data_IF_885478419687
#
_entry.id   IF_885478419687
#
_cell.length_a   1.000
_cell.length_b   1.000
_cell.length_c   1.000
_cell.angle_alpha   90.00
_cell.angle_beta   90.00
_cell.angle_gamma   90.00
#
_symmetry.space_group_name_H-M   'P 1'
#
loop_
_entity.id
_entity.type
_entity.pdbx_description
1 polymer ?
#
# COMPACT_ATOMS: atom_id res chain seq x y z
N UNK A 1 0.91 -25.54 -12.75
CA UNK A 1 2.52 -25.62 -13.01
C UNK A 1 2.32 -24.06 -13.21
N UNK A 2 3.53 -23.61 -12.38
CA UNK A 2 4.02 -22.26 -12.61
C UNK A 2 4.03 -21.48 -13.84
N UNK A 3 3.13 -20.83 -15.00
CA UNK A 3 3.68 -19.77 -16.12
C UNK A 3 4.54 -18.72 -15.82
N UNK A 4 6.20 -18.65 -16.60
CA UNK A 4 7.05 -18.05 -16.09
C UNK A 4 6.90 -17.22 -17.85
N UNK A 5 6.96 -16.19 -17.94
CA UNK A 5 6.74 -15.64 -19.24
C UNK A 5 8.38 -14.76 -19.70
N UNK A 6 8.78 -14.85 -20.77
CA UNK A 6 10.21 -14.02 -21.18
C UNK A 6 10.29 -12.97 -21.57
N UNK A 7 11.11 -12.16 -21.14
CA UNK A 7 11.36 -10.89 -22.32
C UNK A 7 10.00 -10.13 -22.00
N UNK A 8 9.35 -9.52 -21.03
CA UNK A 8 8.11 -9.37 -20.30
C UNK A 8 8.43 -7.69 -20.04
N UNK A 9 7.73 -6.93 -21.42
CA UNK A 9 7.52 -5.82 -21.21
C UNK A 9 6.90 -4.73 -20.02
N UNK A 10 7.35 -4.49 -19.40
CA UNK A 10 6.73 -3.80 -17.37
C UNK A 10 6.01 -2.60 -17.97
N UNK A 11 6.23 -1.90 -18.97
CA UNK A 11 5.16 -0.36 -19.45
C UNK A 11 3.77 -0.75 -18.54
N UNK A 12 2.99 -1.44 -18.71
CA UNK A 12 2.01 -1.89 -17.81
C UNK A 12 1.75 -2.37 -16.32
N UNK A 13 2.82 -2.30 -16.00
CA UNK A 13 3.25 -2.73 -14.48
C UNK A 13 3.76 -1.70 -14.09
N UNK A 14 4.11 -0.40 -14.10
CA UNK A 14 4.53 0.56 -13.73
C UNK A 14 3.50 2.01 -13.88
N UNK A 15 3.18 2.48 -12.91
CA UNK A 15 2.68 3.72 -12.89
C UNK A 15 3.55 5.10 -13.65
N UNK A 16 4.02 4.98 -13.83
CA UNK A 16 5.25 5.74 -15.04
C UNK A 16 4.91 5.79 -16.14
N UNK A 17 4.30 4.78 -16.69
CA UNK A 17 4.11 3.69 -17.61
C UNK A 17 5.66 3.91 -18.75
N UNK A 18 6.90 3.70 -18.05
CA UNK A 18 7.82 3.25 -18.65
C UNK A 18 8.45 2.11 -19.06
N UNK A 19 8.85 2.34 -20.64
CA UNK A 19 9.30 0.83 -21.29
C UNK A 19 10.47 0.18 -20.67
N UNK A 20 10.62 -0.70 -20.18
CA UNK A 20 11.51 -1.42 -19.72
C UNK A 20 10.99 -2.78 -19.57
N UNK A 21 11.90 -4.04 -19.76
CA UNK A 21 11.65 -5.48 -20.39
C UNK A 21 12.25 -6.21 -18.62
N UNK A 22 11.44 -6.97 -18.31
CA UNK A 22 11.94 -8.20 -17.31
C UNK A 22 12.35 -9.17 -17.87
N UNK A 23 13.71 -10.44 -17.85
CA UNK A 23 14.42 -11.31 -18.41
C UNK A 23 13.01 -12.44 -18.18
N UNK A 24 12.04 -12.30 -17.02
CA UNK A 24 11.25 -13.26 -16.31
C UNK A 24 10.23 -12.69 -15.83
N UNK A 25 8.86 -13.10 -15.91
CA UNK A 25 7.84 -12.49 -15.19
C UNK A 25 6.78 -13.59 -14.57
N UNK A 26 7.02 -13.61 -13.71
CA UNK A 26 5.81 -14.70 -13.13
C UNK A 26 4.83 -14.06 -12.09
N UNK A 27 3.49 -14.53 -12.44
CA UNK A 27 2.29 -14.41 -11.50
C UNK A 27 1.90 -14.88 -10.45
N UNK A 28 1.61 -14.47 -9.38
CA UNK A 28 1.31 -15.31 -7.73
C UNK A 28 0.05 -14.85 -7.58
N UNK A 29 -0.84 -16.01 -7.97
CA UNK A 29 -2.13 -15.88 -7.97
C UNK A 29 -2.87 -16.58 -6.22
N UNK A 30 -1.74 -17.35 -5.95
CA UNK A 30 -1.83 -18.38 -4.93
C UNK A 30 -0.80 -18.35 -4.42
N UNK A 31 -0.73 -18.74 -2.32
CA UNK A 31 0.49 -18.99 -1.77
C UNK A 31 1.28 -20.26 -2.18
N UNK A 32 0.10 -21.47 -2.58
CA UNK A 32 0.80 -22.38 -3.12
C UNK A 32 1.67 -22.59 -4.75
N UNK A 33 1.38 -21.57 -5.26
CA UNK A 33 2.32 -20.63 -6.32
C UNK A 33 3.52 -20.28 -6.31
N UNK A 34 3.31 -19.91 -5.30
CA UNK A 34 4.75 -18.98 -4.29
C UNK A 34 5.50 -19.90 -4.07
N UNK A 35 5.39 -21.22 -2.82
CA UNK A 35 5.81 -21.87 -2.44
C UNK A 35 6.42 -22.78 -3.75
N UNK A 36 5.57 -23.53 -4.63
CA UNK A 36 6.69 -24.31 -6.01
C UNK A 36 7.30 -23.44 -6.72
N UNK A 37 7.25 -21.38 -6.70
CA UNK A 37 8.40 -20.46 -7.44
C UNK A 37 9.23 -21.17 -6.59
N UNK A 38 9.56 -20.42 -4.93
CA UNK A 38 10.54 -20.73 -4.23
C UNK A 38 11.16 -21.58 -4.64
N UNK A 39 11.07 -23.37 -4.93
CA UNK A 39 11.53 -24.75 -5.12
C UNK A 39 12.02 -24.53 -6.64
N UNK A 40 11.78 -23.76 -7.55
CA UNK A 40 12.16 -24.01 -8.72
C UNK A 40 13.31 -23.12 -9.19
N UNK A 41 13.92 -23.81 -10.27
CA UNK A 41 15.64 -23.00 -10.51
C UNK A 41 15.57 -22.06 -10.72
N UNK A 42 14.87 -21.05 -11.44
CA UNK A 42 14.41 -20.09 -11.69
C UNK A 42 14.39 -18.61 -10.97
N UNK A 43 14.52 -19.36 -9.99
CA UNK A 43 13.97 -18.28 -8.31
C UNK A 43 15.27 -18.42 -7.90
N UNK A 44 16.01 -19.33 -8.17
CA UNK A 44 17.72 -19.16 -7.48
C UNK A 44 18.77 -18.97 -7.89
N UNK A 45 17.97 -18.93 -9.85
CA UNK A 45 19.60 -18.36 -10.48
C UNK A 45 19.84 -16.79 -10.64
N UNK A 46 19.02 -15.86 -10.39
CA UNK A 46 18.74 -14.23 -10.51
C UNK A 46 18.98 -13.53 -9.27
N UNK A 47 18.85 -12.23 -9.74
CA UNK A 47 18.09 -11.19 -8.51
C UNK A 47 16.57 -11.91 -8.98
N UNK A 48 15.62 -11.61 -8.05
CA UNK A 48 13.97 -11.21 -7.97
C UNK A 48 13.49 -10.31 -7.20
N UNK A 49 12.26 -9.38 -7.98
CA UNK A 49 11.74 -8.42 -7.49
C UNK A 49 10.31 -8.90 -7.02
N UNK A 50 9.83 -8.83 -6.04
CA UNK A 50 8.03 -8.55 -5.83
C UNK A 50 7.54 -7.45 -5.89
N UNK A 51 6.97 -7.26 -6.98
CA UNK A 51 6.05 -6.38 -8.21
C UNK A 51 4.56 -6.76 -7.73
N UNK A 52 4.11 -5.43 -6.71
CA UNK A 52 2.85 -5.27 -6.32
C UNK A 52 2.10 -4.41 -7.49
N UNK A 53 1.62 -2.87 -7.01
CA UNK A 53 0.85 -2.33 -8.29
C UNK A 53 1.60 -0.94 -9.31
N UNK A 54 2.94 -1.70 -8.85
CA UNK A 54 4.23 -0.69 -9.65
C UNK A 54 4.17 0.58 -9.32
N UNK A 55 3.32 1.28 -8.32
CA UNK A 55 2.97 2.67 -8.18
C UNK A 55 4.11 3.47 -7.16
N UNK A 56 5.16 2.89 -6.92
CA UNK A 56 6.55 3.46 -6.17
C UNK A 56 7.87 2.66 -6.95
N UNK A 57 7.94 2.25 -8.06
CA UNK A 57 9.19 2.07 -8.38
C UNK A 57 9.48 2.70 -9.51
N UNK A 58 10.75 2.93 -10.03
CA UNK A 58 11.30 3.76 -11.24
C UNK A 58 12.06 2.55 -11.51
N UNK A 59 11.98 2.43 -12.67
CA UNK A 59 12.74 1.63 -13.47
C UNK A 59 13.59 1.99 -14.48
N UNK A 60 14.92 2.07 -14.47
CA UNK A 60 16.23 2.99 -14.86
C UNK A 60 16.74 2.34 -16.24
N UNK A 61 16.33 0.88 -16.77
CA UNK A 61 16.59 -0.07 -17.49
C UNK A 61 15.83 -1.26 -17.53
N UNK A 62 16.12 -1.93 -17.87
CA UNK A 62 15.41 -3.75 -18.53
C UNK A 62 16.19 -4.30 -16.85
N UNK A 63 15.31 -5.60 -16.46
CA UNK A 63 15.13 -6.26 -15.14
C UNK A 63 15.78 -7.41 -15.68
N UNK A 64 17.18 -7.72 -15.27
CA UNK A 64 18.09 -9.30 -15.81
C UNK A 64 17.66 -10.05 -14.64
N UNK A 65 16.52 -10.40 -14.23
CA UNK A 65 15.96 -11.01 -13.23
C UNK A 65 14.72 -11.28 -13.36
N UNK A 66 14.16 -12.30 -12.57
CA UNK A 66 12.58 -12.46 -12.08
C UNK A 66 11.53 -11.58 -11.82
N UNK A 67 10.92 -10.99 -12.27
CA UNK A 67 9.73 -10.13 -11.58
C UNK A 67 9.02 -11.14 -11.33
N UNK A 68 8.45 -10.81 -9.96
CA UNK A 68 7.41 -11.44 -9.19
C UNK A 68 6.24 -10.92 -9.05
N UNK A 69 5.21 -10.70 -9.77
CA UNK A 69 3.72 -10.51 -9.82
C UNK A 69 2.98 -10.59 -8.78
N UNK A 70 2.52 -9.61 -7.92
CA UNK A 70 1.72 -10.35 -6.82
C UNK A 70 0.13 -10.00 -7.32
N UNK A 71 -0.56 -10.79 -7.39
CA UNK A 71 -2.19 -11.00 -7.71
C UNK A 71 -2.91 -11.90 -6.84
N UNK A 72 -2.47 -12.52 -5.90
CA UNK A 72 -3.39 -12.82 -4.39
C UNK A 72 -4.51 -11.81 -4.00
N UNK A 73 -5.83 -12.92 -4.55
CA UNK A 73 -7.05 -11.92 -4.13
C UNK A 73 -8.18 -12.42 -3.24
N UNK A 74 -8.47 -11.18 -3.19
CA UNK A 74 -9.75 -11.57 -1.98
C UNK A 74 -9.19 -11.04 -0.36
N UNK A 75 -10.98 -10.95 0.24
CA UNK A 75 -11.58 -10.13 1.59
C UNK A 75 -12.35 -10.71 2.47
N UNK A 76 -11.68 -11.23 3.06
CA UNK A 76 -12.73 -11.99 4.09
C UNK A 76 -12.96 -11.14 5.61
N UNK A 77 -13.96 -11.19 6.17
CA UNK A 77 -13.85 -10.95 7.64
C UNK A 77 -13.24 -12.26 8.53
N UNK A 78 -12.28 -11.90 9.14
CA UNK A 78 -12.34 -13.20 10.11
C UNK A 78 -12.28 -13.11 11.75
N UNK A 79 -12.86 -11.88 12.06
CA UNK A 79 -14.19 -11.39 13.02
C UNK A 79 -14.66 -10.07 12.80
N UNK A 80 -16.00 -10.37 14.00
CA UNK A 80 -16.35 -9.15 14.04
C UNK A 80 -17.14 -9.23 15.28
N UNK A 81 -17.42 -8.00 15.68
CA UNK A 81 -18.33 -7.36 16.89
C UNK A 81 -19.64 -6.32 16.17
N UNK A 82 -20.28 -6.28 17.64
CA UNK A 82 -21.36 -5.02 17.50
C UNK A 82 -20.32 -3.97 16.85
N UNK A 83 -19.02 -3.59 17.66
CA UNK A 83 -18.39 -2.67 17.53
C UNK A 83 -17.21 -2.37 16.48
N UNK A 84 -16.71 -3.92 16.30
CA UNK A 84 -15.37 -3.56 15.13
C UNK A 84 -15.57 -5.00 14.57
N UNK A 85 -14.85 -4.76 13.04
CA UNK A 85 -14.92 -5.51 11.76
C UNK A 85 -13.23 -6.16 11.80
N UNK A 86 -12.59 -6.97 11.93
CA UNK A 86 -11.32 -7.82 11.54
C UNK A 86 -11.81 -7.84 10.33
N UNK A 87 -11.23 -7.54 9.26
CA UNK A 87 -10.65 -7.85 7.61
C UNK A 87 -9.51 -8.32 7.29
N UNK A 88 -9.36 -9.39 6.75
CA UNK A 88 -8.09 -9.77 5.86
C UNK A 88 -8.30 -9.82 4.71
N UNK A 89 -7.32 -8.88 3.71
CA UNK A 89 -7.31 -8.26 2.30
C UNK A 89 -5.79 -9.23 1.70
N UNK A 90 -5.77 -10.03 0.72
CA UNK A 90 -4.41 -10.71 0.16
C UNK A 90 -4.12 -9.02 -0.34
N UNK A 91 -2.59 -9.52 -0.53
CA UNK A 91 -1.71 -8.91 -0.84
C UNK A 91 -1.84 -8.43 -2.65
N UNK A 92 -2.59 -8.70 -3.03
CA UNK A 92 -3.01 -8.29 -4.57
C UNK A 92 -4.02 -7.49 -5.14
N UNK A 93 -4.41 -7.26 -3.83
CA UNK A 93 -5.76 -6.46 -4.21
C UNK A 93 -5.58 -4.85 -4.03
N UNK A 94 -6.13 -4.33 -4.94
CA UNK A 94 -6.07 -2.54 -5.14
C UNK A 94 -6.42 -2.41 -3.94
N UNK A 95 -5.42 -1.32 -3.65
CA UNK A 95 -5.73 -0.56 -1.65
C UNK A 95 -6.98 0.18 -1.84
N UNK A 96 -7.10 1.08 -2.89
CA UNK A 96 -8.23 1.95 -2.97
C UNK A 96 -9.59 0.80 -3.24
N UNK A 97 -9.45 -0.01 -4.09
CA UNK A 97 -10.71 -0.74 -3.76
C UNK A 97 -11.02 -1.40 -2.44
N UNK A 98 -9.90 -1.96 -1.89
CA UNK A 98 -10.22 -2.32 -0.87
C UNK A 98 -10.67 -0.73 0.73
N UNK A 99 -10.22 0.40 0.34
CA UNK A 99 -11.05 1.37 1.07
C UNK A 99 -12.38 1.41 0.63
N UNK A 100 -12.97 1.44 -0.66
CA UNK A 100 -14.18 2.05 -1.06
C UNK A 100 -15.09 0.34 -0.66
N UNK A 101 -14.75 -0.77 -0.65
CA UNK A 101 -15.53 -1.87 0.12
C UNK A 101 -15.50 -1.70 1.65
N UNK A 102 -14.48 -1.11 2.51
CA UNK A 102 -14.63 -0.81 4.02
C UNK A 102 -15.72 0.77 3.95
N UNK A 103 -15.64 1.52 3.13
CA UNK A 103 -16.68 2.65 2.95
C UNK A 103 -18.14 2.20 2.86
N UNK A 104 -18.04 1.45 1.65
CA UNK A 104 -19.56 0.91 1.37
C UNK A 104 -20.39 0.04 2.34
N UNK A 105 -19.37 -0.45 3.26
CA UNK A 105 -20.13 -1.04 4.64
C UNK A 105 -19.99 -0.79 6.21
N UNK A 106 -19.60 0.44 6.13
CA UNK A 106 -19.74 2.05 6.87
C UNK A 106 -18.83 1.18 7.97
N UNK A 107 -17.76 1.19 7.16
CA UNK A 107 -16.23 0.45 8.20
C UNK A 107 -15.33 1.49 8.18
N UNK A 108 -15.33 2.68 9.34
CA UNK A 108 -14.23 3.53 9.42
C UNK A 108 -12.88 3.01 9.55
N UNK A 109 -11.72 4.01 9.76
CA UNK A 109 -10.07 3.94 9.87
C UNK A 109 -9.63 4.02 9.01
N UNK A 110 -9.82 3.37 7.12
CA UNK A 110 -9.08 3.77 6.15
C UNK A 110 -9.75 4.92 5.48
N UNK A 111 -10.85 5.68 5.39
CA UNK A 111 -11.27 6.32 4.54
C UNK A 111 -10.32 7.75 4.20
N UNK A 112 -9.43 8.27 5.11
CA UNK A 112 -8.31 8.92 5.10
C UNK A 112 -8.16 8.81 4.04
N UNK A 113 -7.42 7.14 3.58
CA UNK A 113 -6.31 6.62 3.11
C UNK A 113 -6.85 6.44 1.28
N UNK A 114 -8.02 7.07 0.77
CA UNK A 114 -9.07 6.64 -0.44
C UNK A 114 -7.73 7.49 -1.13
N UNK A 115 -7.71 6.91 -2.26
CA UNK A 115 -6.97 7.34 -3.46
C UNK A 115 -5.35 6.96 -3.90
N UNK A 116 -5.07 6.23 -2.43
CA UNK A 116 -3.75 5.89 -2.06
C UNK A 116 -3.32 4.88 -3.81
N UNK A 117 -2.34 5.17 -4.26
CA UNK A 117 -2.24 4.05 -5.41
C UNK A 117 -1.73 2.58 -4.74
N UNK A 118 -1.46 1.66 -5.51
CA UNK A 118 -0.86 0.38 -5.01
C UNK A 118 -1.74 -0.67 -4.83
N UNK A 119 -1.12 -1.81 -3.98
CA UNK A 119 -1.81 -3.32 -3.34
C UNK A 119 -1.50 -3.13 -2.00
N UNK A 120 -2.49 -3.68 -1.27
CA UNK A 120 -2.84 -3.51 0.02
C UNK A 120 -1.52 -4.83 0.96
N UNK A 121 -0.20 -5.51 0.28
CA UNK A 121 0.74 -6.23 0.29
C UNK A 121 1.64 -5.32 0.19
N UNK A 122 1.77 -3.78 -0.60
CA UNK A 122 2.76 -2.95 -0.29
C UNK A 122 2.64 -0.97 0.85
N UNK A 123 1.42 -1.55 1.71
CA UNK A 123 1.06 -1.01 2.58
C UNK A 123 1.74 -0.81 3.52
N UNK A 124 1.56 -2.24 4.45
CA UNK A 124 2.78 -2.00 5.57
C UNK A 124 4.62 -1.65 5.33
N UNK A 125 4.82 -1.94 4.06
CA UNK A 125 6.38 -1.80 3.73
C UNK A 125 6.84 -1.03 4.16
N UNK A 126 5.76 0.31 3.42
CA UNK A 126 6.33 1.54 4.20
C UNK A 126 5.58 2.10 4.99
N UNK A 127 4.46 1.63 5.84
CA UNK A 127 3.60 2.85 6.41
C UNK A 127 2.75 3.66 6.31
N UNK A 128 1.97 3.21 4.83
CA UNK A 128 1.33 4.09 4.43
C UNK A 128 0.38 4.83 5.31
N UNK A 129 0.58 6.06 4.58
CA UNK A 129 -0.15 7.02 5.02
C UNK A 129 -0.74 8.17 4.85
N UNK A 130 -1.74 9.04 4.88
CA UNK A 130 -1.98 10.29 4.58
C UNK A 130 -3.25 10.90 5.48
N UNK A 131 -3.00 11.79 5.06
CA UNK A 131 -4.56 13.49 5.82
C UNK A 131 -5.02 12.68 7.68
N UNK A 132 -3.98 12.83 7.67
CA UNK A 132 -3.64 12.25 9.17
C UNK A 132 -3.81 10.99 10.05
N UNK A 133 -3.96 9.99 9.03
CA UNK A 133 -3.67 8.47 9.38
C UNK A 133 -2.59 7.70 9.04
N UNK A 134 -2.72 6.81 9.65
CA UNK A 134 -1.48 5.57 9.05
C UNK A 134 -2.30 4.34 9.37
N UNK A 135 -1.75 3.72 7.92
CA UNK A 135 -2.07 2.31 8.35
C UNK A 135 -1.66 1.76 9.86
N UNK A 136 -0.56 1.83 9.95
CA UNK A 136 -0.08 1.16 11.58
C UNK A 136 -0.97 0.99 12.67
N UNK A 137 -2.04 2.18 12.35
CA UNK A 137 -3.28 2.41 13.54
C UNK A 137 -3.94 1.63 13.70
N UNK A 138 -4.08 0.54 12.20
CA UNK A 138 -4.93 0.04 11.91
C UNK A 138 -4.75 -1.71 11.94
N UNK A 139 -3.53 -1.74 11.13
CA UNK A 139 -3.42 -3.34 11.16
C UNK A 139 -3.06 -4.07 12.34
N UNK A 140 -3.84 -5.18 12.59
CA UNK A 140 -4.07 -6.15 13.26
C UNK A 140 -2.12 -7.33 13.42
N UNK A 141 -2.46 -7.53 12.38
CA UNK A 141 -1.37 -8.62 11.75
C UNK A 141 -0.87 -8.69 10.31
N UNK A 142 0.62 -9.00 10.37
CA UNK A 142 0.13 -9.55 8.70
C UNK A 142 0.95 -10.39 8.23
N UNK A 143 0.11 -11.51 7.19
CA UNK A 143 0.79 -12.89 6.71
C UNK A 143 1.72 -12.87 6.13
N UNK A 144 2.88 -13.21 5.73
CA UNK A 144 4.01 -13.87 5.17
C UNK A 144 4.84 -15.02 5.12
N UNK A 145 5.16 -15.29 3.76
CA UNK A 145 5.92 -16.36 3.61
C UNK A 145 7.42 -15.92 4.05
N UNK A 146 8.40 -16.86 4.04
CA UNK A 146 9.89 -16.59 3.84
C UNK A 146 10.62 -16.94 2.74
N UNK A 147 10.97 -16.50 2.12
CA UNK A 147 11.97 -16.60 0.62
C UNK A 147 12.84 -17.41 0.98
N UNK A 148 13.46 -17.64 1.96
CA UNK A 148 14.26 -18.83 2.10
C UNK A 148 14.22 -20.03 2.27
N UNK A 149 12.99 -20.07 2.87
CA UNK A 149 12.45 -21.38 3.64
C UNK A 149 10.72 -21.89 3.21
N UNK A 150 10.14 -20.95 2.44
CA UNK A 150 9.01 -21.33 2.33
C UNK A 150 7.99 -21.48 3.21
N UNK A 151 8.61 -20.87 4.76
CA UNK A 151 7.07 -21.19 6.05
C UNK A 151 6.67 -19.86 6.32
N UNK A 152 5.45 -20.25 6.37
CA UNK A 152 4.93 -19.04 7.08
C UNK A 152 4.77 -17.98 8.13
N UNK A 153 4.89 -17.51 8.59
CA UNK A 153 4.80 -16.62 9.43
C UNK A 153 3.81 -14.79 9.59
N UNK A 154 3.70 -15.08 10.60
CA UNK A 154 2.35 -14.26 11.25
C UNK A 154 3.21 -12.98 11.81
N UNK A 155 3.28 -11.68 11.12
CA UNK A 155 3.78 -10.36 12.22
C UNK A 155 2.73 -9.72 12.82
N UNK A 156 2.83 -9.39 14.37
CA UNK A 156 1.90 -8.48 15.20
C UNK A 156 1.72 -6.88 14.56
N UNK A 157 0.95 -6.07 15.05
CA UNK A 157 1.46 -5.02 14.67
C UNK A 157 2.97 -4.43 15.22
N UNK A 158 3.48 -4.39 16.06
CA UNK A 158 4.43 -4.30 17.27
C UNK A 158 5.74 -4.75 16.25
N UNK A 159 5.89 -6.07 16.26
CA UNK A 159 6.45 -7.16 15.47
C UNK A 159 7.12 -6.07 13.83
N UNK A 160 5.83 -5.44 13.29
CA UNK A 160 6.35 -5.22 12.29
C UNK A 160 7.00 -3.54 12.26
N UNK A 161 7.53 -3.02 13.88
CA UNK A 161 8.05 -2.22 14.01
C UNK A 161 7.49 -1.06 13.35
N UNK A 162 6.93 -0.52 12.99
CA UNK A 162 6.50 0.48 12.17
C UNK A 162 6.88 2.02 12.61
N UNK A 163 7.64 3.09 11.75
CA UNK A 163 7.74 4.46 11.86
C UNK A 163 7.25 5.09 10.62
N UNK A 164 7.63 6.29 10.66
CA UNK A 164 7.22 7.16 9.30
C UNK A 164 7.47 6.96 8.42
N UNK A 165 6.96 6.38 7.31
CA UNK A 165 7.18 5.76 5.92
C UNK A 165 8.17 4.42 6.11
N UNK A 166 8.56 3.71 7.29
CA UNK A 166 9.26 2.95 7.16
C UNK A 166 8.70 1.56 8.22
N UNK A 167 8.78 0.27 8.10
CA UNK A 167 8.52 -0.93 8.72
C UNK A 167 9.62 -1.73 9.02
N UNK A 168 9.58 -3.35 9.86
CA UNK A 168 10.99 -3.71 9.35
C UNK A 168 11.28 -4.76 7.95
N UNK A 169 9.95 -4.72 7.52
CA UNK A 169 9.85 -5.08 5.91
C UNK A 169 10.73 -4.33 4.85
N UNK A 170 10.97 -2.85 5.12
CA UNK A 170 11.74 -2.27 4.16
C UNK A 170 13.14 -1.72 5.09
N UNK A 171 13.28 -2.17 5.79
CA UNK A 171 15.00 -2.68 7.07
C UNK A 171 15.47 -4.39 6.79
N UNK A 172 15.60 -4.35 8.44
CA UNK A 172 15.99 -5.60 8.60
C UNK A 172 15.64 -6.87 8.01
N UNK A 173 14.12 -7.24 7.32
CA UNK A 173 13.41 -7.89 6.60
C UNK A 173 13.29 -7.74 5.39
N UNK A 174 14.17 -6.82 4.88
CA UNK A 174 14.18 -6.16 3.32
C UNK A 174 14.68 -7.52 2.62
N UNK A 175 13.72 -8.09 1.24
CA UNK A 175 14.06 -8.84 0.26
C UNK A 175 13.75 -10.29 1.20
N UNK A 176 13.33 -10.95 2.65
CA UNK A 176 13.22 -11.64 3.12
C UNK A 176 11.83 -12.70 3.25
N UNK A 177 11.11 -12.03 3.69
CA UNK A 177 9.56 -11.83 3.22
C UNK A 177 8.45 -11.59 2.33
N UNK A 178 7.77 -12.54 1.60
CA UNK A 178 6.66 -12.08 1.20
C UNK A 178 5.30 -12.14 1.59
N UNK A 179 4.66 -10.95 1.68
CA UNK A 179 3.67 -10.23 2.39
C UNK A 179 2.50 -11.25 1.54
N UNK A 180 1.87 -11.76 2.62
CA UNK A 180 0.80 -12.62 1.38
C UNK A 180 -0.67 -12.16 1.76
N UNK A 181 -0.94 -11.28 3.35
CA UNK A 181 -1.93 -11.03 3.76
C UNK A 181 -2.10 -9.79 4.32
N UNK A 182 -2.81 -9.08 4.70
CA UNK A 182 -2.67 -7.65 5.96
C UNK A 182 -4.38 -7.62 6.67
N UNK A 183 -4.34 -8.51 7.81
CA UNK A 183 -5.44 -8.16 8.70
C UNK A 183 -5.64 -6.94 9.09
N UNK A 184 -6.66 -6.09 8.81
CA UNK A 184 -7.03 -4.99 9.30
C UNK A 184 -8.51 -5.27 10.76
N UNK A 185 -8.27 -3.60 11.24
CA UNK A 185 -8.95 -3.56 12.52
C UNK A 185 -10.08 -2.29 12.08
N UNK A 186 -11.40 -2.31 11.79
CA UNK A 186 -11.93 -1.43 11.42
C UNK A 186 -13.40 -1.11 12.33
N UNK A 187 -13.71 -0.09 12.90
CA UNK A 187 -14.82 0.09 13.28
C UNK A 187 -16.27 0.36 12.75
N UNK A 188 -17.15 -0.52 13.31
CA UNK A 188 -18.36 -0.69 12.63
C UNK A 188 -19.60 0.28 13.37
N UNK A 189 -19.11 1.03 14.69
CA UNK A 189 -20.09 2.08 15.24
C UNK A 189 -19.05 2.75 15.51
N UNK A 190 -19.68 4.38 16.42
CA UNK A 190 -18.80 5.38 16.90
C UNK A 190 -17.44 5.81 16.43
N UNK A 191 -17.47 5.80 15.17
CA UNK A 191 -16.19 5.86 13.91
C UNK A 191 -15.15 7.26 15.12
N UNK A 192 -14.12 7.28 14.86
CA UNK A 192 -13.24 8.48 15.57
C UNK A 192 -12.50 8.68 13.75
N UNK A 193 -13.56 9.54 13.20
CA UNK A 193 -13.12 10.49 11.93
C UNK A 193 -12.48 11.31 12.45
N UNK A 194 -11.18 11.51 11.10
CA UNK A 194 -9.97 12.23 11.10
C UNK A 194 -10.88 13.26 10.32
N UNK A 195 -11.13 14.47 10.41
CA UNK A 195 -11.41 15.78 9.16
C UNK A 195 -10.65 17.05 9.65
N UNK A 196 -9.76 16.82 10.28
CA UNK A 196 -8.82 18.25 11.11
C UNK A 196 -7.89 18.16 10.11
N UNK A 197 -7.31 17.22 9.10
CA UNK A 197 -6.19 17.61 8.56
C UNK A 197 -6.26 18.01 7.53
N UNK A 198 -5.63 19.26 6.96
CA UNK A 198 -4.95 19.75 5.69
C UNK A 198 -6.76 20.17 5.22
N UNK A 199 -7.16 20.03 4.09
CA UNK A 199 -8.23 21.04 3.01
C UNK A 199 -9.15 19.99 3.19
N UNK A 200 -9.19 19.06 4.83
CA UNK A 200 -10.45 18.17 4.75
C UNK A 200 -11.28 19.03 5.05
N UNK A 201 -11.49 19.98 6.05
CA UNK A 201 -12.41 20.19 6.58
C UNK A 201 -13.35 21.30 5.52
N UNK A 202 -12.70 22.32 4.50
CA UNK A 202 -12.85 23.13 3.91
C UNK A 202 -13.50 22.38 2.64
N UNK A 203 -13.10 21.22 2.02
CA UNK A 203 -13.32 20.49 1.02
C UNK A 203 -15.35 19.81 1.49
N UNK A 204 -15.19 19.73 2.63
CA UNK A 204 -16.72 19.33 3.39
C UNK A 204 -17.55 20.12 3.34
N UNK A 205 -17.09 21.12 3.54
CA UNK A 205 -18.03 22.46 4.09
C UNK A 205 -18.35 22.47 2.25
N UNK A 206 -17.60 22.86 1.36
CA UNK A 206 -17.73 22.92 0.28
C UNK A 206 -18.82 22.04 -1.03
N UNK A 207 -18.84 20.65 -0.29
CA UNK A 207 -19.51 19.45 -0.08
C UNK A 207 -20.69 19.50 0.01
N UNK A 208 -21.18 20.85 1.36
CA UNK A 208 -22.38 20.83 2.05
C UNK A 208 -22.67 19.77 3.00
N UNK A 209 -21.15 19.11 3.79
CA UNK A 209 -21.73 18.43 4.67
C UNK A 209 -21.41 18.96 6.02
N UNK A 210 -22.84 18.66 6.36
CA UNK A 210 -23.12 19.06 8.06
C UNK A 210 -22.40 18.07 8.88
N UNK A 211 -22.63 17.05 8.84
CA UNK A 211 -22.00 15.43 9.38
C UNK A 211 -21.44 14.80 8.92
N UNK A 212 -19.98 14.66 9.16
CA UNK A 212 -19.10 13.92 8.68
C UNK A 212 -19.24 12.75 9.17
N UNK A 213 -19.48 11.78 7.66
CA UNK A 213 -19.63 10.25 7.81
C UNK A 213 -17.77 9.84 7.01
N UNK A 214 -18.15 8.10 7.41
CA UNK A 214 -16.76 7.96 6.75
C UNK A 214 -16.51 7.97 4.78
N UNK A 215 -18.33 7.87 4.55
CA UNK A 215 -18.39 8.08 2.90
C UNK A 215 -17.97 9.45 3.04
N UNK A 216 -18.34 11.07 3.75
CA UNK A 216 -18.15 11.77 2.77
C UNK A 216 -16.67 12.16 3.23
N UNK A 217 -16.03 11.87 4.14
CA UNK A 217 -14.58 11.81 4.05
C UNK A 217 -13.56 11.25 2.92
N UNK A 218 -14.12 9.67 3.03
CA UNK A 218 -13.54 9.45 1.50
C UNK A 218 -14.02 9.94 0.35
N UNK A 219 -14.99 10.62 -0.28
CA UNK A 219 -15.25 11.59 -1.29
C UNK A 219 -14.84 12.81 -0.92
N UNK A 220 -14.12 13.43 0.14
CA UNK A 220 -13.34 14.97 0.03
C UNK A 220 -12.24 14.16 0.03
N UNK A 221 -11.58 13.26 0.65
CA UNK A 221 -10.09 13.04 0.19
C UNK A 221 -10.18 12.79 -1.19
N UNK A 222 -11.09 12.21 -1.89
CA UNK A 222 -10.76 11.77 -3.40
C UNK A 222 -11.02 12.63 -3.88
N UNK A 223 -11.90 13.95 -3.78
CA UNK A 223 -11.99 14.99 -4.04
C UNK A 223 -10.44 16.28 -4.26
N UNK A 224 -9.57 16.36 -3.41
CA UNK A 224 -8.77 16.45 -2.94
C UNK A 224 -7.59 16.22 -3.65
N UNK A 225 -7.15 14.51 -3.72
CA UNK A 225 -6.04 13.89 -4.22
C UNK A 225 -6.43 14.15 -5.69
N UNK A 226 -7.22 14.27 -6.43
CA UNK A 226 -7.51 14.56 -7.55
C UNK A 226 -7.78 15.86 -8.25
N UNK A 227 -7.40 16.93 -7.01
CA UNK A 227 -7.26 17.84 -7.62
C UNK A 227 -5.70 18.57 -7.45
N UNK A 228 -4.85 17.66 -7.00
CA UNK A 228 -3.64 17.92 -6.90
C UNK A 228 -2.43 16.78 -7.26
N UNK A 229 -2.77 15.92 -7.82
CA UNK A 229 -2.45 14.77 -8.59
C UNK A 229 -3.06 14.16 -9.67
N UNK A 230 -2.54 14.11 -10.95
CA UNK A 230 -2.61 13.86 -12.37
C UNK A 230 -2.69 11.91 -12.18
N UNK A 231 -3.61 12.02 -12.74
CA UNK A 231 -3.55 10.39 -13.03
C UNK A 231 -2.83 9.60 -13.58
N UNK A 232 -2.00 8.51 -13.11
CA UNK A 232 -1.01 8.18 -14.07
C UNK A 232 -1.53 7.66 -15.43
N UNK A 233 -2.29 7.58 -15.59
CA UNK A 233 -3.10 7.05 -16.55
C UNK A 233 -2.95 7.59 -17.68
N UNK A 234 -2.91 9.35 -17.62
CA UNK A 234 -2.74 10.62 -18.33
C UNK A 234 -1.64 11.06 -18.35
N UNK A 235 -1.05 11.18 -16.91
CA UNK A 235 0.45 11.48 -16.98
C UNK A 235 0.95 10.49 -15.98
N UNK A 236 2.11 9.54 -16.40
CA UNK A 236 2.54 8.73 -15.72
C UNK A 236 3.48 9.56 -14.28
N UNK A 237 2.97 9.35 -13.44
CA UNK A 237 3.64 9.20 -12.19
C UNK A 237 3.65 8.57 -10.94
N UNK A 238 4.23 8.54 -10.33
CA UNK A 238 4.46 7.61 -8.69
C UNK A 238 3.80 8.33 -7.54
N UNK A 239 3.04 9.45 -7.43
CA UNK A 239 2.98 10.12 -6.23
C UNK A 239 3.80 11.47 -6.13
N UNK A 240 4.19 11.38 -4.15
CA UNK A 240 5.26 11.64 -3.75
C UNK A 240 5.72 10.83 -3.59
N UNK A 241 7.06 11.52 -4.07
CA UNK A 241 8.41 10.83 -4.44
C UNK A 241 9.39 10.91 -3.37
N UNK A 242 9.74 12.00 -2.97
CA UNK A 242 10.56 11.91 -1.88
C UNK A 242 9.71 11.95 -0.17
N UNK A 243 10.76 11.27 0.65
CA UNK A 243 10.00 11.10 1.71
C UNK A 243 10.39 12.43 2.65
N UNK A 244 9.37 13.13 3.45
CA UNK A 244 9.70 14.34 3.89
C UNK A 244 11.05 14.18 5.20
N UNK A 245 11.92 14.73 5.06
CA UNK A 245 13.16 15.14 5.83
C UNK A 245 12.52 15.27 7.32
N UNK A 246 13.06 14.63 8.72
CA UNK A 246 13.29 14.94 9.49
C UNK A 246 14.23 15.92 10.19
N UNK A 247 13.91 17.25 10.42
CA UNK A 247 14.97 18.12 10.93
C UNK A 247 14.61 18.87 12.42
N UNK A 248 15.87 19.17 12.84
CA UNK A 248 15.92 20.47 14.04
C UNK A 248 14.81 21.39 14.14
N UNK A 249 14.31 21.69 15.05
CA UNK A 249 13.31 22.94 15.18
C UNK A 249 14.26 24.11 15.02
N UNK A 250 15.65 23.98 15.58
CA UNK A 250 16.04 25.53 14.91
C UNK A 250 16.45 25.45 13.32
N UNK A 251 17.00 24.36 12.81
CA UNK A 251 16.68 24.15 10.90
C UNK A 251 15.26 24.97 10.85
N UNK A 252 14.27 24.10 10.80
CA UNK A 252 12.75 24.68 11.00
C UNK A 252 12.59 25.90 10.83
N UNK A 253 12.97 26.86 12.29
CA UNK A 253 12.49 27.86 12.42
C UNK A 253 13.75 28.89 11.57
N UNK A 254 15.05 28.52 11.17
CA UNK A 254 16.05 29.21 10.08
C UNK A 254 15.09 29.12 9.07
N UNK A 255 14.63 28.05 8.16
CA UNK A 255 14.26 27.73 7.06
C UNK A 255 12.59 28.30 7.08
N UNK A 256 12.19 28.84 7.94
CA UNK A 256 10.92 29.50 7.89
C UNK A 256 11.06 30.99 7.75
N UNK A 257 12.18 31.63 8.06
CA UNK A 257 12.45 32.85 8.24
C UNK A 257 13.34 33.07 6.69
N UNK A 258 14.02 32.36 5.62
CA UNK A 258 14.23 32.68 4.90
C UNK A 258 13.43 32.24 3.48
N UNK A 259 12.47 30.98 3.96
CA UNK A 259 11.56 30.80 2.92
C UNK A 259 9.88 31.51 2.91
N UNK A 260 9.38 32.29 2.86
CA UNK A 260 8.06 32.92 3.54
C UNK A 260 6.97 32.12 2.31
N UNK A 261 6.52 31.06 2.59
CA UNK A 261 5.28 30.28 2.36
C UNK A 261 3.86 31.28 1.92
#
# INVERSE_FOLDING_TARGET
>A
MIKVEENVSLKEYNTFGIEARAKYLCRISSEAELIALLKSPIFNEGEHYILGGGSNILFTGDFDGLMIKVDLKGIEIVAEDEREVRIKAYSGENWHQLVLHAVANDWGGIENLSLIPGTVGAAPMQNIGAYGVEIKNLIESVDTIELATGLFRTFTNEECGFGYRESVFKKELRKKYFISSVTLRLTKKNHQLNTSYGAIPETLKEMHVTIPTVKSISEAVIKIRRSKLPDPAVIGNAGSFFKNPTIRLTQYKNLQSEYVA
#
